data_IF_933767844513
#
_entry.id   IF_933767844513
#
_cell.length_a   1.000
_cell.length_b   1.000
_cell.length_c   1.000
_cell.angle_alpha   90.00
_cell.angle_beta   90.00
_cell.angle_gamma   90.00
#
_symmetry.space_group_name_H-M   'P 1'
#
loop_
_entity.id
_entity.type
_entity.pdbx_description
1 polymer ?
#
# COMPACT_ATOMS: atom_id res chain seq x y z
N UNK A 1 -5.96 -4.18 -7.65
CA UNK A 1 -6.82 -3.21 -8.55
C UNK A 1 -6.47 -1.89 -8.87
N UNK A 2 -5.80 -1.82 -10.19
CA UNK A 2 -4.83 -1.13 -10.59
C UNK A 2 -5.48 0.60 -11.36
N UNK A 3 -6.28 0.21 -11.71
CA UNK A 3 -7.77 1.16 -12.55
C UNK A 3 -8.50 1.78 -11.98
N UNK A 4 -9.01 2.11 -10.48
CA UNK A 4 -9.40 2.71 -9.59
C UNK A 4 -8.94 4.42 -9.83
N UNK A 5 -9.85 5.11 -10.37
CA UNK A 5 -8.88 6.55 -9.77
C UNK A 5 -8.20 6.84 -8.54
N UNK A 6 -7.13 7.40 -8.83
CA UNK A 6 -6.17 8.03 -7.57
C UNK A 6 -6.77 8.56 -6.62
N UNK A 7 -7.87 9.27 -6.49
CA UNK A 7 -8.45 9.92 -5.66
C UNK A 7 -9.54 8.91 -4.50
N UNK A 8 -10.06 8.24 -5.16
CA UNK A 8 -10.57 7.12 -5.02
C UNK A 8 -9.88 6.07 -4.40
N UNK A 9 -8.80 5.36 -4.48
CA UNK A 9 -7.69 4.59 -3.99
C UNK A 9 -7.14 5.14 -2.71
N UNK A 10 -6.97 6.78 -2.92
CA UNK A 10 -6.18 7.47 -1.63
C UNK A 10 -7.85 6.92 -0.32
N UNK A 11 -9.08 7.77 -0.73
CA UNK A 11 -10.01 7.64 0.10
C UNK A 11 -10.41 5.88 0.42
N UNK A 12 -10.05 4.89 -0.21
CA UNK A 12 -10.14 3.45 0.07
C UNK A 12 -9.05 3.01 1.17
N UNK A 13 -7.51 4.01 0.92
CA UNK A 13 -6.38 3.62 1.68
C UNK A 13 -7.17 3.72 2.93
N UNK A 14 -7.94 4.91 3.52
CA UNK A 14 -7.98 5.30 4.73
C UNK A 14 -9.02 4.95 5.70
N UNK A 15 -10.41 3.97 5.14
CA UNK A 15 -10.99 3.52 5.24
C UNK A 15 -11.54 2.02 5.49
N UNK A 16 -11.06 1.29 4.45
CA UNK A 16 -10.21 -0.08 4.74
C UNK A 16 -9.79 -0.82 5.99
N UNK A 17 -10.06 -1.36 6.49
CA UNK A 17 -9.43 -2.18 7.53
C UNK A 17 -8.74 -3.53 7.44
N UNK A 18 -9.26 -3.47 5.69
CA UNK A 18 -8.44 -5.14 5.21
C UNK A 18 -7.27 -4.43 4.91
N UNK A 19 -6.42 -5.47 5.20
CA UNK A 19 -4.94 -5.28 5.02
C UNK A 19 -4.67 -5.44 3.50
N UNK A 20 -5.34 -6.49 2.93
CA UNK A 20 -5.22 -7.43 1.05
C UNK A 20 -5.67 -6.03 0.61
N UNK A 21 -6.59 -5.60 1.13
CA UNK A 21 -6.72 -3.82 -0.37
C UNK A 21 -5.67 -3.20 -0.17
N UNK A 22 -5.26 -2.98 1.25
CA UNK A 22 -4.06 -1.86 1.75
C UNK A 22 -2.94 -2.48 0.74
N UNK A 23 -2.54 -3.60 0.59
CA UNK A 23 -1.31 -4.63 0.01
C UNK A 23 -1.10 -4.38 -1.32
N UNK A 24 -2.50 -4.53 -2.47
CA UNK A 24 -2.94 -4.51 -3.41
C UNK A 24 -3.01 -2.39 -3.79
N UNK A 25 -3.28 -1.73 -2.83
CA UNK A 25 -3.12 -0.12 -3.47
C UNK A 25 -1.32 0.18 -3.36
N UNK A 26 -0.76 -0.61 -2.69
CA UNK A 26 0.64 -0.57 -3.10
C UNK A 26 1.71 -0.99 -4.25
N UNK A 27 0.91 -1.63 -5.28
CA UNK A 27 0.88 -1.45 -6.76
C UNK A 27 0.31 -0.40 -7.68
N UNK A 28 -0.81 0.66 -6.98
CA UNK A 28 -1.01 1.66 -8.19
C UNK A 28 0.10 2.33 -8.67
N UNK A 29 -0.78 2.48 -9.92
CA UNK A 29 0.47 3.15 -10.90
C UNK A 29 0.97 4.70 -10.36
N UNK A 30 -0.09 5.29 -9.86
CA UNK A 30 -0.07 6.80 -9.17
C UNK A 30 0.97 6.25 -8.05
N UNK A 31 2.27 7.10 -7.72
CA UNK A 31 3.08 6.92 -6.72
C UNK A 31 2.39 7.69 -5.31
N UNK A 32 1.20 8.42 -5.44
CA UNK A 32 1.22 9.19 -4.51
C UNK A 32 0.02 8.41 -3.52
N UNK A 33 -0.94 7.42 -4.35
CA UNK A 33 -1.80 6.20 -3.83
C UNK A 33 -0.92 5.25 -3.22
N UNK A 34 0.36 4.58 -4.03
CA UNK A 34 1.26 4.03 -3.39
C UNK A 34 2.26 4.30 -1.98
N UNK A 35 2.24 5.31 -1.71
CA UNK A 35 2.93 6.22 -0.54
C UNK A 35 2.06 6.39 0.36
N UNK A 36 0.73 6.54 0.21
CA UNK A 36 -0.44 6.57 1.34
C UNK A 36 -0.68 5.09 1.64
N UNK A 37 -0.88 4.33 0.75
CA UNK A 37 -1.19 2.56 1.13
C UNK A 37 0.10 2.26 2.01
N UNK A 38 0.90 2.60 1.73
CA UNK A 38 2.61 2.29 2.86
C UNK A 38 2.22 2.78 4.23
N UNK A 39 1.88 4.30 4.23
CA UNK A 39 1.40 4.49 5.59
C UNK A 39 0.42 4.09 5.87
N UNK A 40 -0.66 3.38 5.58
CA UNK A 40 -1.44 2.71 6.05
C UNK A 40 -1.33 1.31 6.73
N UNK A 41 -0.50 0.89 6.05
CA UNK A 41 -0.14 -0.61 6.37
C UNK A 41 0.33 -0.41 7.99
N UNK A 42 -0.42 -0.66 9.00
CA UNK A 42 0.65 -1.11 10.23
C UNK A 42 0.71 -2.45 10.08
N UNK A 43 2.10 -3.17 10.94
CA UNK A 43 2.47 -3.93 11.29
C UNK A 43 1.59 -4.64 12.65
N UNK A 44 1.23 -4.05 13.21
CA UNK A 44 0.00 -4.27 14.37
C UNK A 44 -1.53 -4.97 13.88
N UNK A 45 -2.18 -4.37 12.74
CA UNK A 45 -3.32 -4.83 11.85
C UNK A 45 -2.70 -6.40 11.54
N UNK A 46 -1.57 -6.15 10.86
CA UNK A 46 -1.09 -8.13 10.49
C UNK A 46 -0.87 -8.90 11.75
N UNK A 47 -1.66 -9.30 12.13
CA UNK A 47 -1.66 -10.22 13.22
C UNK A 47 -1.64 -11.87 12.74
N UNK A 48 -1.03 -12.32 11.37
CA UNK A 48 -0.66 -13.29 10.75
C UNK A 48 0.69 -13.00 10.32
N UNK A 49 1.92 -13.51 10.24
CA UNK A 49 3.24 -13.59 9.60
C UNK A 49 2.89 -13.76 7.88
N UNK A 50 2.41 -12.59 7.81
CA UNK A 50 2.17 -12.47 6.41
C UNK A 50 3.71 -12.46 5.65
N UNK A 51 4.38 -13.05 5.57
CA UNK A 51 5.99 -13.22 4.99
C UNK A 51 5.45 -12.12 3.16
N UNK A 52 4.28 -12.20 2.78
CA UNK A 52 4.29 -11.15 1.44
C UNK A 52 3.93 -9.82 1.96
N UNK A 53 3.69 -9.56 3.28
CA UNK A 53 3.87 -7.71 3.96
C UNK A 53 5.18 -7.11 3.78
N UNK A 54 5.91 -7.85 4.35
CA UNK A 54 7.56 -7.60 4.61
C UNK A 54 8.04 -7.77 2.86
N UNK A 55 8.25 -8.67 2.31
CA UNK A 55 8.84 -8.32 0.95
C UNK A 55 8.01 -7.36 0.35
N UNK A 56 7.02 -6.77 0.45
CA UNK A 56 6.14 -6.07 -0.06
C UNK A 56 6.87 -4.80 0.04
N UNK A 57 6.91 -4.69 1.30
CA UNK A 57 7.75 -3.36 2.26
C UNK A 57 9.35 -2.94 1.89
N UNK A 58 9.81 -4.36 1.86
CA UNK A 58 11.15 -3.96 1.47
C UNK A 58 11.50 -3.49 -0.34
N UNK A 59 10.64 -4.09 -1.60
CA UNK A 59 10.38 -4.42 -2.64
C UNK A 59 10.08 -2.56 -3.33
N UNK A 60 9.15 -2.07 -1.46
CA UNK A 60 8.96 -0.49 -2.10
C UNK A 60 10.42 0.04 -1.62
N UNK A 61 11.25 -0.08 -1.09
CA UNK A 61 12.54 0.56 -0.78
C UNK A 61 13.36 0.81 -2.27
N UNK A 62 12.99 0.25 -3.42
CA UNK A 62 13.36 0.14 -4.49
C UNK A 62 12.45 0.97 -5.73
N UNK A 63 11.27 1.44 -4.79
CA UNK A 63 10.65 2.14 -5.94
C UNK A 63 10.82 3.46 -6.29
N UNK A 64 10.66 3.36 -8.06
CA UNK A 64 11.06 4.20 -8.65
C UNK A 64 10.65 5.47 -8.54
N UNK A 65 9.97 6.38 -8.04
CA UNK A 65 9.51 7.28 -6.96
C UNK A 65 9.99 7.60 -6.11
N UNK A 66 10.70 9.07 -5.57
CA UNK A 66 11.57 9.15 -4.35
C UNK A 66 10.58 9.30 -3.25
N UNK A 67 9.23 9.42 -3.42
CA UNK A 67 8.45 10.01 -2.05
C UNK A 67 7.88 8.38 -2.26
N UNK A 68 8.19 7.48 -2.41
CA UNK A 68 7.87 6.04 -1.95
C UNK A 68 8.70 5.42 -0.89
N UNK A 69 10.03 5.50 -1.48
CA UNK A 69 10.74 5.02 -0.99
C UNK A 69 11.24 5.55 0.25
#
# INVERSE_FOLDING_TARGET
MNNIPSKEAIRLCRETEDIKTILELTNHVDPIVRQRALKEICPCRVKDDIDVFWERVVEMTDDPADNVR
#
